data_IF_864335870509
#
_entry.id   IF_864335870509
#
_cell.length_a   1.000
_cell.length_b   1.000
_cell.length_c   1.000
_cell.angle_alpha   90.00
_cell.angle_beta   90.00
_cell.angle_gamma   90.00
#
_symmetry.space_group_name_H-M   'P 1'
#
loop_
_entity.id
_entity.type
_entity.pdbx_description
1 polymer ?
#
# COMPACT_ATOMS: atom_id res chain seq x y z
N UNK A 1 -14.00 -16.37 -20.87
CA UNK A 1 -13.72 -15.17 -21.04
C UNK A 1 -14.06 -13.71 -20.11
N UNK A 2 -13.83 -13.92 -18.92
CA UNK A 2 -14.21 -12.67 -18.20
C UNK A 2 -13.58 -11.99 -18.33
N UNK A 3 -13.68 -10.80 -18.80
CA UNK A 3 -12.95 -9.17 -18.84
C UNK A 3 -13.96 -8.78 -17.67
N UNK A 4 -13.45 -8.61 -16.14
CA UNK A 4 -13.99 -8.08 -15.08
C UNK A 4 -13.42 -6.82 -15.51
N UNK A 5 -14.14 -5.98 -16.72
CA UNK A 5 -13.67 -4.71 -16.78
C UNK A 5 -14.29 -3.85 -15.16
N UNK A 6 -13.20 -3.63 -14.97
CA UNK A 6 -12.88 -1.91 -13.79
C UNK A 6 -13.60 -1.28 -14.25
N UNK A 7 -14.43 -1.10 -13.65
CA UNK A 7 -15.17 0.28 -14.27
C UNK A 7 -14.55 2.13 -13.69
N UNK A 8 -13.43 2.19 -14.14
CA UNK A 8 -12.57 3.18 -13.39
C UNK A 8 -13.33 4.66 -13.70
N UNK A 9 -14.62 4.97 -13.98
CA UNK A 9 -15.32 6.13 -14.47
C UNK A 9 -16.44 6.30 -13.18
N UNK A 10 -16.06 5.43 -12.12
CA UNK A 10 -16.70 5.76 -10.55
C UNK A 10 -15.99 5.62 -9.64
N UNK A 11 -14.96 5.59 -9.83
CA UNK A 11 -14.08 5.50 -8.51
C UNK A 11 -14.13 7.05 -8.02
N UNK A 12 -14.83 7.21 -7.00
CA UNK A 12 -15.04 8.69 -5.92
C UNK A 12 -13.86 8.51 -6.17
N UNK A 13 -12.97 10.08 -5.79
CA UNK A 13 -11.62 10.45 -5.38
C UNK A 13 -11.10 9.76 -4.38
N UNK A 14 -11.88 9.23 -3.35
CA UNK A 14 -11.73 8.62 -1.95
C UNK A 14 -10.78 7.11 -2.23
N UNK A 15 -10.28 6.29 -3.29
CA UNK A 15 -9.64 5.45 -3.84
C UNK A 15 -8.54 5.07 -4.25
N UNK A 16 -7.62 5.02 -3.44
CA UNK A 16 -6.37 4.98 -3.81
C UNK A 16 -5.42 3.54 -4.84
N UNK A 17 -5.32 4.43 -6.26
CA UNK A 17 -4.59 3.09 -7.26
C UNK A 17 -3.29 2.69 -7.02
N UNK A 18 -3.11 1.61 -6.52
CA UNK A 18 -1.70 0.86 -6.13
C UNK A 18 -1.30 -0.17 -7.33
N UNK A 19 -0.33 -0.34 -7.75
CA UNK A 19 -0.04 -1.47 -8.31
C UNK A 19 1.41 -1.96 -7.41
N UNK A 20 1.10 -3.04 -7.68
CA UNK A 20 2.15 -4.34 -6.90
C UNK A 20 3.09 -4.38 -8.03
N UNK A 21 4.42 -4.35 -7.24
CA UNK A 21 5.89 -4.74 -8.10
C UNK A 21 5.99 -5.99 -8.99
N UNK A 22 5.95 -6.32 -9.57
CA UNK A 22 6.19 -7.32 -10.59
C UNK A 22 7.37 -8.43 -10.38
N UNK A 23 7.11 -9.63 -9.99
CA UNK A 23 7.66 -10.55 -9.66
C UNK A 23 8.71 -10.84 -10.17
N UNK A 24 9.84 -10.50 -10.21
CA UNK A 24 10.75 -11.31 -11.36
C UNK A 24 11.72 -12.01 -10.68
N UNK A 25 12.22 -13.47 -11.99
CA UNK A 25 12.86 -14.79 -11.35
C UNK A 25 14.48 -14.33 -11.47
N UNK A 26 14.75 -14.68 -10.64
CA UNK A 26 16.79 -14.77 -10.69
C UNK A 26 17.11 -14.52 -12.04
N UNK A 27 16.25 -14.96 -13.44
CA UNK A 27 16.62 -14.34 -14.79
C UNK A 27 16.22 -13.47 -15.15
N UNK A 28 15.63 -12.28 -14.29
CA UNK A 28 14.91 -10.79 -15.10
C UNK A 28 13.90 -11.21 -15.43
N UNK A 29 13.05 -12.04 -15.25
CA UNK A 29 11.98 -12.97 -16.35
C UNK A 29 10.94 -12.41 -15.06
N UNK A 30 9.80 -11.36 -15.67
CA UNK A 30 8.19 -11.36 -15.12
C UNK A 30 7.75 -12.37 -14.78
N UNK A 31 7.75 -13.10 -13.70
CA UNK A 31 7.19 -14.49 -13.49
C UNK A 31 5.99 -13.89 -13.18
N UNK A 32 5.47 -13.31 -11.97
CA UNK A 32 4.11 -12.55 -12.06
C UNK A 32 4.27 -10.75 -11.99
N UNK A 33 3.16 -10.90 -12.90
CA UNK A 33 2.87 -9.02 -13.05
C UNK A 33 1.66 -8.92 -11.74
N UNK A 34 2.60 -7.38 -11.84
CA UNK A 34 2.36 -6.64 -10.77
C UNK A 34 0.51 -6.31 -10.29
N UNK A 35 -0.19 -7.03 -9.70
CA UNK A 35 -1.78 -7.20 -9.10
C UNK A 35 -1.63 -5.31 -9.47
N UNK A 36 -2.71 -5.18 -10.10
CA UNK A 36 -2.91 -3.76 -9.74
C UNK A 36 -4.24 -3.82 -8.69
N UNK A 37 -4.25 -3.26 -7.51
CA UNK A 37 -5.23 -3.00 -6.54
C UNK A 37 -5.68 -1.78 -6.27
N UNK A 38 -6.89 -1.41 -5.97
CA UNK A 38 -7.08 -0.36 -5.31
C UNK A 38 -7.50 0.06 -3.94
N UNK A 39 -6.88 0.62 -2.90
CA UNK A 39 -6.80 0.42 -1.64
C UNK A 39 -7.90 1.36 -1.07
N UNK A 40 -8.38 0.69 -0.55
CA UNK A 40 -9.92 2.10 0.43
C UNK A 40 -9.25 3.24 0.95
N UNK A 41 -10.00 3.82 2.06
CA UNK A 41 -9.69 4.42 3.27
C UNK A 41 -9.53 3.40 4.30
N UNK A 42 -8.01 3.78 5.17
CA UNK A 42 -7.60 2.96 6.30
C UNK A 42 -8.92 2.90 7.04
N UNK A 43 -9.07 2.19 7.83
CA UNK A 43 -9.34 1.89 9.72
C UNK A 43 -8.76 2.57 10.64
N UNK A 44 -9.13 3.25 11.35
CA UNK A 44 -8.82 4.35 12.24
C UNK A 44 -7.66 3.69 13.01
N UNK A 45 -7.30 2.75 13.27
CA UNK A 45 -6.56 1.69 14.05
C UNK A 45 -5.46 1.68 12.44
N UNK A 46 -5.72 1.14 11.54
CA UNK A 46 -4.59 1.44 10.50
C UNK A 46 -3.93 2.61 10.41
N UNK A 47 -4.80 3.37 10.31
CA UNK A 47 -4.04 5.25 9.99
C UNK A 47 -3.40 5.95 11.33
N UNK A 48 -3.71 5.71 12.46
CA UNK A 48 -2.88 5.89 13.58
C UNK A 48 -1.43 5.27 13.53
N UNK A 49 -1.66 3.94 13.41
CA UNK A 49 -0.46 3.77 12.83
C UNK A 49 0.40 4.30 12.02
N UNK A 50 -0.28 3.99 11.05
CA UNK A 50 0.71 4.67 9.55
C UNK A 50 1.40 5.43 9.99
N UNK A 51 0.58 6.87 10.26
CA UNK A 51 0.85 8.32 11.19
C UNK A 51 2.14 8.14 12.13
N UNK A 52 2.15 6.71 13.09
CA UNK A 52 3.03 7.12 14.21
C UNK A 52 4.73 6.71 13.77
N UNK A 53 4.45 6.13 12.34
CA UNK A 53 5.78 5.15 11.45
C UNK A 53 6.75 6.59 10.97
N UNK A 54 6.24 7.28 10.17
CA UNK A 54 7.12 8.47 9.63
C UNK A 54 7.44 9.96 10.91
N UNK A 55 6.71 10.12 12.29
CA UNK A 55 7.22 10.21 13.46
C UNK A 55 8.54 9.10 14.13
N UNK A 56 8.27 7.93 13.88
CA UNK A 56 9.49 7.50 14.49
C UNK A 56 11.27 7.90 13.29
N UNK A 57 11.75 8.54 13.79
CA UNK A 57 12.89 9.14 13.23
C UNK A 57 14.00 7.93 12.24
N UNK A 58 13.96 8.42 11.31
CA UNK A 58 14.26 7.05 10.08
C UNK A 58 15.56 6.95 10.71
N UNK A 59 16.65 7.76 11.05
CA UNK A 59 18.06 7.37 11.30
C UNK A 59 17.89 6.01 12.86
N UNK A 60 16.52 6.55 13.64
CA UNK A 60 16.59 5.70 14.65
C UNK A 60 15.47 4.34 14.53
N UNK A 61 15.41 3.85 13.61
CA UNK A 61 14.28 2.66 13.25
C UNK A 61 15.16 1.78 13.44
N UNK A 62 14.62 0.75 14.60
CA UNK A 62 14.83 -0.75 14.52
C UNK A 62 14.52 -1.15 13.75
N UNK A 63 14.95 -2.86 13.94
CA UNK A 63 14.49 -4.13 13.17
C UNK A 63 12.98 -4.18 13.27
N UNK A 64 12.86 -3.79 14.75
CA UNK A 64 10.95 -4.01 15.46
C UNK A 64 10.14 -2.90 14.62
N UNK A 65 10.48 -1.88 14.14
CA UNK A 65 9.93 -0.69 13.29
C UNK A 65 9.98 -1.32 12.08
N UNK A 66 10.75 -1.40 11.37
CA UNK A 66 10.84 -1.80 9.98
C UNK A 66 9.64 -2.91 9.79
N UNK A 67 9.46 -3.97 10.54
CA UNK A 67 8.40 -5.20 10.93
C UNK A 67 7.37 -4.25 10.56
N UNK A 68 7.19 -3.80 11.77
CA UNK A 68 5.96 -2.85 12.09
C UNK A 68 5.51 -2.17 10.30
N UNK A 69 6.97 -1.55 9.78
CA UNK A 69 5.98 -0.77 8.79
C UNK A 69 5.60 -1.90 7.68
N UNK A 70 5.94 -2.68 7.44
CA UNK A 70 6.27 -4.10 6.53
C UNK A 70 4.52 -4.18 7.07
N UNK A 71 4.43 -5.05 8.01
CA UNK A 71 2.87 -5.06 8.53
C UNK A 71 1.62 -4.41 8.50
N UNK A 72 2.50 -2.68 7.90
CA UNK A 72 1.22 -1.62 8.35
C UNK A 72 0.85 -1.14 6.32
N UNK A 73 1.74 -1.66 6.06
CA UNK A 73 1.98 -1.49 4.40
C UNK A 73 0.95 -2.67 3.63
N UNK A 74 1.85 -3.69 4.34
CA UNK A 74 0.47 -5.05 4.18
C UNK A 74 -0.66 -4.86 4.73
N UNK A 75 -0.82 -4.31 5.67
CA UNK A 75 -3.05 -4.44 6.47
C UNK A 75 -3.61 -3.28 5.35
N UNK A 76 -2.68 -2.08 4.62
CA UNK A 76 -3.36 -0.72 4.02
C UNK A 76 -3.55 -1.36 2.79
N UNK A 77 -2.71 -2.44 2.18
CA UNK A 77 -2.82 -3.08 0.88
C UNK A 77 -3.52 -4.12 0.68
N UNK A 78 -4.02 -4.60 1.87
CA UNK A 78 -4.92 -5.87 2.18
C UNK A 78 -5.95 -5.17 2.31
N UNK A 79 -6.21 -3.77 2.68
CA UNK A 79 -7.61 -3.18 2.63
C UNK A 79 -7.98 -2.69 1.24
N UNK A 80 -8.17 -3.29 0.39
CA UNK A 80 -8.56 -3.13 -1.08
C UNK A 80 -9.16 -3.51 -1.18
N UNK A 81 -10.13 -3.13 -2.57
CA UNK A 81 -11.78 -3.39 -3.07
C UNK A 81 -11.30 -4.45 -3.46
N UNK A 82 -10.42 -5.29 -4.15
CA UNK A 82 -10.22 -6.28 -5.22
C UNK A 82 -10.20 -7.68 -4.36
N UNK A 83 -10.34 -7.58 -2.86
CA UNK A 83 -10.07 -8.71 -2.06
C UNK A 83 -8.74 -9.46 -2.50
N UNK A 84 -7.78 -8.82 -2.83
CA UNK A 84 -6.63 -9.16 -3.60
C UNK A 84 -5.47 -9.45 -2.01
N UNK A 85 -5.42 -10.33 -2.03
CA UNK A 85 -4.11 -10.87 -0.70
C UNK A 85 -3.20 -10.19 -1.08
N UNK A 86 -2.31 -9.41 0.00
CA UNK A 86 -1.06 -8.99 0.06
C UNK A 86 -0.52 -9.58 1.25
N UNK A 87 0.34 -10.57 1.10
CA UNK A 87 1.01 -11.22 1.98
C UNK A 87 2.59 -10.10 2.07
N UNK A 88 2.79 -10.50 3.61
CA UNK A 88 4.46 -9.90 3.93
C UNK A 88 5.30 -10.57 3.40
N UNK A 89 5.36 -11.55 1.93
CA UNK A 89 6.63 -12.05 0.81
C UNK A 89 6.39 -10.87 -0.15
N UNK A 90 5.14 -10.22 -0.13
CA UNK A 90 4.83 -9.22 -1.42
C UNK A 90 5.32 -8.12 -0.88
N UNK A 91 5.44 -7.43 0.48
CA UNK A 91 6.06 -6.52 0.81
C UNK A 91 7.30 -6.14 1.36
N UNK A 92 7.43 -7.47 1.62
CA UNK A 92 9.34 -8.10 1.44
C UNK A 92 10.24 -7.90 0.39
N UNK A 93 9.80 -7.27 -0.66
CA UNK A 93 10.36 -7.32 -2.15
C UNK A 93 10.72 -6.20 -1.83
N UNK A 94 9.87 -5.04 -1.04
CA UNK A 94 9.92 -3.29 -0.80
C UNK A 94 11.38 -3.36 0.27
N UNK A 95 11.94 -2.39 0.03
CA UNK A 95 13.14 -1.81 0.70
C UNK A 95 12.45 -0.49 1.60
N UNK A 96 12.63 -0.55 2.90
CA UNK A 96 12.05 0.04 3.70
C UNK A 96 11.59 1.55 3.47
N UNK A 97 12.69 1.96 2.71
CA UNK A 97 12.64 3.78 2.10
C UNK A 97 11.59 3.42 0.85
N UNK A 98 10.98 2.32 0.52
CA UNK A 98 9.83 2.15 -0.72
C UNK A 98 8.77 2.01 0.15
N UNK A 99 8.53 0.81 1.36
CA UNK A 99 7.73 1.23 2.48
C UNK A 99 7.58 2.16 2.68
N UNK A 100 8.25 3.02 3.65
CA UNK A 100 8.09 4.59 3.86
C UNK A 100 7.53 5.76 3.06
N UNK A 101 8.17 5.57 1.82
CA UNK A 101 7.39 6.09 0.48
C UNK A 101 6.46 6.00 -0.05
N UNK A 102 6.03 4.58 -0.07
CA UNK A 102 4.30 4.31 -0.04
C UNK A 102 3.60 4.76 1.52
N UNK A 103 3.83 4.65 2.31
CA UNK A 103 3.01 5.18 3.11
C UNK A 103 2.63 6.89 3.68
N UNK A 104 3.43 7.33 3.22
CA UNK A 104 3.95 8.72 2.84
C UNK A 104 2.80 9.49 1.88
N UNK A 105 3.30 8.45 1.06
CA UNK A 105 2.02 8.95 -0.45
C UNK A 105 0.38 8.52 -0.08
N UNK A 106 0.68 7.56 0.58
CA UNK A 106 -0.36 7.30 1.23
C UNK A 106 -1.48 8.31 2.34
N UNK A 107 -0.80 8.44 3.04
CA UNK A 107 -1.06 9.20 4.25
C UNK A 107 -1.60 10.73 3.37
N UNK A 108 -0.83 11.07 2.54
CA UNK A 108 -0.83 12.42 1.54
C UNK A 108 -2.63 12.73 1.12
N UNK A 109 -2.52 11.13 0.30
CA UNK A 109 -3.55 10.86 -0.46
C UNK A 109 -5.00 10.63 0.66
N UNK A 110 -4.79 10.30 1.80
CA UNK A 110 -5.79 10.35 2.83
C UNK A 110 -5.90 11.57 3.41
N UNK A 111 -5.04 12.15 3.77
CA UNK A 111 -5.37 13.63 4.41
C UNK A 111 -5.63 14.45 3.15
N UNK A 112 -5.32 14.50 1.68
CA UNK A 112 -6.31 14.95 0.78
C UNK A 112 -7.33 14.99 0.61
N UNK A 113 -7.45 13.72 0.79
CA UNK A 113 -9.59 13.09 1.13
C UNK A 113 -10.30 13.57 2.45
N UNK A 114 -9.10 14.20 2.78
CA UNK A 114 -10.04 14.66 4.73
C UNK A 114 -10.44 16.34 4.50
N UNK A 115 -9.42 17.03 3.51
CA UNK A 115 -9.07 18.07 3.31
C UNK A 115 -10.49 18.72 1.91
N UNK A 116 -10.55 17.54 1.33
CA UNK A 116 -11.66 17.83 0.20
C UNK A 116 -13.11 16.70 0.39
N UNK A 117 -13.92 16.54 1.60
CA UNK A 117 -14.95 16.08 1.70
C UNK A 117 -15.85 16.74 0.68
N UNK A 118 -16.12 15.89 -0.03
CA UNK A 118 -16.71 16.12 -1.80
C UNK A 118 -18.44 16.07 -1.16
#
# INVERSE_FOLDING_TARGET
>A
MAVKEFNCNKLKRTFWPFTLKDKVDENGNVVEKGKKIVVRMPQKKVFEAIKEIPDMDEDNATAEDTEAIYRLVAAVLNNNMGKVPVTEEDVADYDIEECTAILNAYMEFVNELKQNPN
#
